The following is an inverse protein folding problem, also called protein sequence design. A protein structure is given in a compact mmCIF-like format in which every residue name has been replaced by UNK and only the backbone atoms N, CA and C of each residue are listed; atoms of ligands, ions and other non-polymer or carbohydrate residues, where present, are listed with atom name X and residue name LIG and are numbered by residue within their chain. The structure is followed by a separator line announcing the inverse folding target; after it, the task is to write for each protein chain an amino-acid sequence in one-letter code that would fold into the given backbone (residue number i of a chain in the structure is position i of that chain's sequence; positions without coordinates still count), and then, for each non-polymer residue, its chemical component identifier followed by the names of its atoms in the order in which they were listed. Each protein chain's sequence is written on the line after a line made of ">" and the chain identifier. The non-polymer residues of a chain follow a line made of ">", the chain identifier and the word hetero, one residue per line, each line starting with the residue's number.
data_IF_945100105573
#
_entry.id   IF_945100105573
#
_cell.length_a   1.000
_cell.length_b   1.000
_cell.length_c   1.000
_cell.angle_alpha   90.00
_cell.angle_beta   90.00
_cell.angle_gamma   90.00
#
_symmetry.space_group_name_H-M   'P 1'
#
loop_
_entity.id
_entity.type
_entity.pdbx_description
1 polymer ?
#
# COMPACT_ATOMS: atom_id res chain seq x y z
N UNK A 1 7.75 -12.00 7.49
CA UNK A 1 7.95 -11.09 7.02
C UNK A 1 7.15 -10.89 5.45
N UNK A 2 6.42 -9.79 4.79
CA UNK A 2 5.74 -9.91 3.53
C UNK A 2 7.46 -9.95 2.87
N UNK A 3 6.97 -10.54 1.39
CA UNK A 3 8.55 -10.73 0.17
C UNK A 3 8.24 -9.16 0.09
N UNK A 4 9.86 -9.07 -0.15
CA UNK A 4 10.41 -7.23 -0.87
C UNK A 4 9.70 -7.69 -2.63
N UNK A 5 9.56 -6.77 -3.10
CA UNK A 5 9.38 -6.26 -4.37
C UNK A 5 10.08 -6.78 -5.69
N UNK A 6 10.26 -7.85 -6.00
CA UNK A 6 11.14 -8.13 -6.83
C UNK A 6 12.17 -7.07 -7.82
N UNK A 7 11.10 -5.81 -8.23
CA UNK A 7 11.73 -4.54 -8.46
C UNK A 7 12.09 -2.82 -8.19
N UNK A 8 12.51 -3.41 -6.57
CA UNK A 8 13.18 -2.74 -5.62
C UNK A 8 14.14 -1.77 -6.37
N UNK A 9 15.63 -2.25 -6.34
CA UNK A 9 16.30 -1.70 -7.14
C UNK A 9 16.20 -1.26 -8.18
N UNK A 10 15.71 -1.57 -8.77
CA UNK A 10 14.78 -0.62 -10.26
C UNK A 10 14.50 0.53 -9.92
N UNK A 11 13.67 0.27 -8.82
CA UNK A 11 12.80 1.72 -8.35
C UNK A 11 13.63 2.86 -7.67
N UNK A 12 14.95 2.27 -7.02
CA UNK A 12 15.88 2.91 -6.47
C UNK A 12 16.69 3.50 -7.20
N UNK A 13 17.35 3.06 -8.59
CA UNK A 13 18.29 2.99 -9.52
C UNK A 13 17.45 4.55 -10.73
N UNK A 14 15.88 4.25 -10.61
CA UNK A 14 15.33 5.23 -11.81
C UNK A 14 15.17 6.66 -10.65
N UNK A 15 15.16 6.48 -9.18
CA UNK A 15 14.90 7.85 -8.54
C UNK A 15 16.59 8.61 -8.36
N UNK A 16 17.56 7.53 -8.22
CA UNK A 16 18.81 8.34 -8.25
C UNK A 16 18.94 8.54 -9.42
N UNK A 17 18.81 8.00 -10.47
CA UNK A 17 18.53 8.70 -11.93
C UNK A 17 18.67 9.74 -12.10
N UNK A 18 17.21 10.15 -11.67
CA UNK A 18 16.56 11.58 -12.03
C UNK A 18 16.84 12.51 -10.81
N UNK A 19 17.73 12.02 -10.15
CA UNK A 19 18.10 13.80 -9.41
C UNK A 19 19.25 13.63 -9.65
N UNK A 20 20.34 12.55 -10.06
CA UNK A 20 21.95 12.78 -9.96
C UNK A 20 21.93 13.51 -11.24
N UNK A 21 21.64 12.72 -12.28
CA UNK A 21 21.10 13.59 -13.85
C UNK A 21 22.91 13.02 -14.54
N UNK A 22 23.63 14.33 -14.72
CA UNK A 22 24.90 14.10 -15.15
C UNK A 22 25.83 13.69 -13.89
N UNK A 23 25.66 14.11 -12.45
CA UNK A 23 26.81 14.30 -11.34
C UNK A 23 26.13 15.15 -10.39
N UNK A 24 26.44 14.77 -8.96
CA UNK A 24 25.99 16.15 -7.80
C UNK A 24 26.76 17.11 -7.97
N UNK A 25 26.72 17.85 -8.59
CA UNK A 25 27.69 19.42 -8.60
C UNK A 25 27.67 20.12 -7.02
N UNK A 26 26.98 19.57 -6.49
CA UNK A 26 26.90 20.20 -4.85
C UNK A 26 28.07 19.32 -3.41
N UNK A 27 28.21 17.61 -3.98
CA UNK A 27 29.03 17.05 -3.50
C UNK A 27 30.06 17.44 -3.54
N UNK A 28 30.76 17.72 -4.64
CA UNK A 28 32.13 18.30 -5.22
C UNK A 28 32.59 19.27 -4.35
N UNK A 29 31.95 20.28 -3.63
CA UNK A 29 32.46 21.12 -2.91
C UNK A 29 32.61 20.33 -1.40
N UNK A 30 32.58 19.37 -0.86
CA UNK A 30 33.20 18.42 0.25
C UNK A 30 34.33 17.66 -0.15
N UNK A 31 35.01 17.64 0.67
CA UNK A 31 36.95 16.75 0.06
C UNK A 31 36.23 15.39 0.25
N UNK A 32 37.12 14.45 -0.45
CA UNK A 32 36.76 13.31 -1.26
C UNK A 32 36.98 12.16 -0.03
N UNK A 33 37.53 12.48 0.72
CA UNK A 33 38.27 12.18 1.88
C UNK A 33 37.30 12.25 3.01
N UNK A 34 36.59 13.01 3.19
CA UNK A 34 36.01 13.44 4.30
C UNK A 34 34.60 12.77 4.65
N UNK A 35 34.69 12.26 6.20
CA UNK A 35 33.40 11.63 6.88
C UNK A 35 32.51 12.42 7.38
N UNK A 36 31.54 11.24 7.15
CA UNK A 36 30.61 11.59 8.40
C UNK A 36 29.72 10.98 9.09
N UNK A 37 29.16 11.70 10.65
CA UNK A 37 28.07 10.67 10.70
C UNK A 37 26.59 10.97 10.93
N UNK A 38 25.80 10.73 11.26
CA UNK A 38 24.64 10.92 10.94
C UNK A 38 23.35 10.61 11.74
N UNK A 39 22.18 11.62 11.89
CA UNK A 39 20.98 10.47 12.29
C UNK A 39 19.75 10.87 11.40
N UNK A 40 19.07 10.41 11.76
CA UNK A 40 17.52 10.28 11.00
C UNK A 40 16.28 10.25 12.53
N UNK A 41 15.62 11.05 12.05
CA UNK A 41 14.02 10.76 13.06
C UNK A 41 13.27 10.92 12.29
N UNK A 42 12.00 10.48 12.83
CA UNK A 42 10.77 11.26 13.07
C UNK A 42 10.36 12.23 13.45
N UNK A 43 9.66 13.20 12.92
CA UNK A 43 8.91 14.68 13.80
C UNK A 43 7.38 14.32 14.18
N UNK A 44 7.07 13.33 13.91
CA UNK A 44 5.52 12.74 14.21
C UNK A 44 5.73 11.72 14.39
N UNK A 45 4.44 11.18 15.07
CA UNK A 45 3.94 9.36 15.13
C UNK A 45 3.69 8.90 13.69
N UNK A 46 4.36 7.55 14.09
CA UNK A 46 3.79 6.87 12.30
C UNK A 46 4.56 5.65 12.42
N UNK A 47 3.80 5.05 11.24
CA UNK A 47 4.28 3.49 11.50
C UNK A 47 5.76 3.33 10.00
N UNK A 48 6.63 2.85 10.73
CA UNK A 48 7.98 2.69 9.76
C UNK A 48 7.87 2.04 8.34
N UNK A 49 8.11 2.44 7.28
CA UNK A 49 8.12 1.65 6.22
C UNK A 49 9.24 2.06 5.12
N UNK A 50 9.81 1.32 4.69
CA UNK A 50 10.83 1.57 3.77
C UNK A 50 12.50 1.95 4.03
N UNK A 51 12.74 0.57 4.95
CA UNK A 51 14.02 0.49 5.19
C UNK A 51 14.74 -0.08 4.19
N UNK A 52 14.26 -1.38 3.78
CA UNK A 52 14.92 -1.78 2.00
C UNK A 52 15.10 -1.07 1.12
N UNK A 53 14.43 0.15 0.99
CA UNK A 53 14.72 1.08 -0.20
C UNK A 53 15.89 1.96 0.20
N UNK A 54 15.66 2.40 1.57
CA UNK A 54 16.84 3.32 2.02
C UNK A 54 18.36 2.22 1.88
N UNK A 55 18.24 1.16 2.32
CA UNK A 55 19.57 0.41 2.54
C UNK A 55 19.75 0.00 0.70
N UNK A 56 19.21 -0.41 -0.06
CA UNK A 56 19.14 0.11 -1.89
C UNK A 56 19.94 0.68 -2.26
N UNK A 57 19.35 2.63 -1.75
CA UNK A 57 19.82 3.98 -1.97
C UNK A 57 21.33 4.00 -2.08
N UNK A 58 21.56 3.17 -0.93
CA UNK A 58 23.64 3.83 0.00
C UNK A 58 23.91 2.17 -0.65
N UNK A 59 23.54 1.31 -0.35
CA UNK A 59 23.88 0.26 -1.37
C UNK A 59 24.27 0.75 -3.11
N UNK A 60 23.64 1.27 -4.03
CA UNK A 60 23.93 1.91 -5.14
C UNK A 60 24.97 2.90 -4.79
N UNK A 61 25.34 3.68 -4.28
CA UNK A 61 25.86 5.11 -4.18
C UNK A 61 27.28 4.30 -3.88
N UNK A 62 27.31 3.74 -2.47
CA UNK A 62 28.70 3.66 -2.18
C UNK A 62 28.52 2.26 -0.60
N UNK A 63 28.70 0.74 -1.07
CA UNK A 63 28.09 0.21 -0.37
C UNK A 63 28.98 0.34 1.10
N UNK A 64 30.33 0.93 0.77
CA UNK A 64 31.12 1.32 2.56
C UNK A 64 29.93 1.90 3.32
N UNK A 65 28.81 2.68 3.04
CA UNK A 65 28.02 3.23 4.01
C UNK A 65 27.11 2.32 4.82
N UNK A 66 27.62 2.90 5.97
CA UNK A 66 26.98 2.19 7.69
C UNK A 66 25.23 2.42 7.75
N UNK A 67 24.76 1.75 8.35
CA UNK A 67 23.40 2.16 8.76
C UNK A 67 22.96 0.88 9.71
N UNK A 68 22.59 1.95 11.39
CA UNK A 68 22.16 1.06 12.11
C UNK A 68 20.78 1.40 12.79
N UNK A 69 20.04 0.42 12.46
CA UNK A 69 18.44 1.09 12.46
C UNK A 69 18.17 0.64 13.73
N UNK A 70 16.90 1.62 13.99
CA UNK A 70 16.28 1.38 15.71
C UNK A 70 15.26 1.08 15.47
N UNK A 71 14.27 0.93 14.58
CA UNK A 71 12.82 0.45 14.48
C UNK A 71 13.26 -0.34 12.89
N UNK A 72 12.53 -1.54 12.98
CA UNK A 72 11.88 -2.03 11.70
C UNK A 72 10.77 -1.87 10.82
N UNK A 73 10.13 -2.08 9.66
CA UNK A 73 9.22 -1.93 9.05
C UNK A 73 8.04 -2.55 9.11
N UNK A 74 7.17 -1.71 9.69
CA UNK A 74 5.84 -2.21 10.42
C UNK A 74 5.53 -1.69 11.61
N UNK A 75 7.32 -1.13 12.61
CA UNK A 75 6.97 -0.56 13.68
C UNK A 75 6.28 0.42 14.26
N UNK A 76 5.44 1.00 15.22
CA UNK A 76 5.34 2.42 15.76
C UNK A 76 6.04 3.11 16.27
N UNK A 77 6.26 4.10 15.61
CA UNK A 77 7.56 5.01 15.87
C UNK A 77 6.42 6.64 16.26
N UNK A 78 7.35 7.19 17.34
CA UNK A 78 6.93 8.28 18.21
C UNK A 78 7.78 9.45 17.60
N UNK A 79 7.37 10.80 17.47
CA UNK A 79 7.54 12.32 17.37
C UNK A 79 9.07 12.27 18.25
N UNK A 80 10.04 12.51 17.49
CA UNK A 80 11.52 12.94 17.62
C UNK A 80 12.62 11.18 17.91
N UNK A 81 11.71 10.12 17.72
CA UNK A 81 12.63 9.14 17.61
C UNK A 81 13.42 8.88 16.43
N UNK A 82 14.86 8.20 17.14
CA UNK A 82 15.75 8.04 15.94
C UNK A 82 15.60 6.83 15.40
N UNK A 83 15.17 6.61 13.88
CA UNK A 83 14.36 5.51 13.41
C UNK A 83 15.93 5.13 12.93
N UNK A 84 17.34 5.49 12.26
CA UNK A 84 18.26 4.76 12.59
C UNK A 84 19.47 5.88 12.63
N UNK A 85 20.90 5.44 12.28
CA UNK A 85 22.29 6.21 12.24
C UNK A 85 22.88 5.62 11.13
N UNK A 86 23.57 6.83 10.34
CA UNK A 86 24.21 6.64 9.37
C UNK A 86 25.92 6.92 9.30
N UNK A 87 26.89 6.21 8.53
CA UNK A 87 28.07 6.62 8.93
C UNK A 87 28.86 6.14 7.99
N UNK A 88 29.86 7.47 6.57
CA UNK A 88 30.25 6.89 5.91
C UNK A 88 31.23 8.11 5.33
N UNK A 89 31.59 7.95 4.02
CA UNK A 89 32.15 9.10 3.03
C UNK A 89 30.88 10.22 3.32
N UNK A 90 31.30 11.22 3.11
CA UNK A 90 29.94 12.38 3.30
C UNK A 90 29.70 12.58 1.98
N UNK A 91 30.23 12.86 0.87
CA UNK A 91 29.46 13.08 -0.60
C UNK A 91 28.48 11.62 -0.93
N UNK A 92 28.77 10.38 -0.94
CA UNK A 92 27.40 9.66 -1.19
C UNK A 92 26.80 9.02 -0.24
N UNK A 93 26.68 9.88 1.50
CA UNK A 93 25.81 10.42 2.17
C UNK A 93 24.53 11.59 1.79
N UNK A 94 25.34 12.71 1.33
CA UNK A 94 24.84 14.02 0.94
C UNK A 94 23.80 13.63 -0.43
N UNK A 95 24.87 13.06 -1.08
CA UNK A 95 23.76 12.63 -2.78
C UNK A 95 22.61 11.73 -2.55
N UNK A 96 23.02 10.48 -0.87
CA UNK A 96 21.50 9.32 -1.69
C UNK A 96 20.10 10.31 -0.02
N UNK A 97 20.96 11.46 0.53
CA UNK A 97 19.82 11.02 1.62
C UNK A 97 18.50 12.10 1.09
N UNK A 98 18.62 12.69 0.33
CA UNK A 98 17.26 13.12 -0.31
C UNK A 98 16.44 12.17 -0.87
N UNK A 99 16.93 11.32 -1.84
CA UNK A 99 16.44 9.68 -2.26
C UNK A 99 15.71 9.17 -0.96
N UNK A 100 16.55 8.54 -0.17
CA UNK A 100 16.51 8.04 1.07
C UNK A 100 15.53 8.21 2.00
N UNK A 101 15.10 9.90 2.25
CA UNK A 101 13.57 10.35 2.83
C UNK A 101 12.61 10.33 2.05
N UNK A 102 12.68 10.54 0.76
CA UNK A 102 11.72 10.44 -0.46
C UNK A 102 10.81 8.65 -0.11
N UNK A 103 11.77 7.86 -0.33
CA UNK A 103 11.05 6.44 0.40
C UNK A 103 10.51 6.31 1.44
N UNK A 104 11.39 6.39 2.40
CA UNK A 104 10.76 6.54 3.87
C UNK A 104 9.76 7.03 4.27
N UNK A 105 9.14 8.58 3.99
CA UNK A 105 8.40 9.68 4.18
C UNK A 105 7.30 9.08 3.91
N UNK A 106 7.08 8.28 2.50
CA UNK A 106 6.34 8.30 1.25
C UNK A 106 5.70 7.12 1.89
N UNK A 107 6.27 5.62 2.16
CA UNK A 107 5.68 4.65 2.15
C UNK A 107 5.58 4.54 3.91
N UNK A 108 6.37 5.13 4.56
CA UNK A 108 5.86 5.17 5.90
C UNK A 108 4.38 5.83 5.70
N UNK A 109 4.53 6.57 5.09
CA UNK A 109 3.10 7.62 4.74
C UNK A 109 1.68 6.68 4.55
N UNK A 110 1.96 5.49 3.90
CA UNK A 110 1.25 4.63 3.16
C UNK A 110 0.95 3.94 4.40
N UNK A 111 1.87 3.28 4.78
CA UNK A 111 1.78 2.05 6.07
C UNK A 111 0.76 3.21 7.38
N UNK A 112 1.35 4.26 7.68
CA UNK A 112 0.75 5.02 8.64
C UNK A 112 -0.83 5.12 8.46
N UNK A 113 -1.02 5.36 7.40
CA UNK A 113 -2.83 5.60 6.79
C UNK A 113 -3.72 4.10 6.90
N UNK A 114 -3.02 3.10 6.72
CA UNK A 114 -3.07 1.92 6.08
C UNK A 114 -3.70 1.58 7.59
N UNK A 115 -2.53 1.71 9.01
CA UNK A 115 -2.65 0.72 10.28
C UNK A 115 -3.90 1.77 11.03
N UNK A 116 -4.04 3.13 10.55
CA UNK A 116 -5.02 3.81 11.00
C UNK A 116 -6.65 3.24 11.10
N UNK A 117 -6.61 2.70 9.84
CA UNK A 117 -7.53 1.71 9.34
C UNK A 117 -8.15 0.53 9.96
N UNK A 118 -6.67 -0.39 9.89
CA UNK A 118 -6.87 -1.45 10.56
C UNK A 118 -7.42 -1.60 12.20
N UNK A 119 -6.42 -0.10 12.99
CA UNK A 119 -6.50 -0.39 14.20
C UNK A 119 -8.19 0.58 14.53
N UNK A 120 -9.27 1.15 13.66
CA UNK A 120 -10.48 1.50 13.53
C UNK A 120 -11.78 0.59 13.42
N UNK A 121 -10.88 -1.02 12.74
CA UNK A 121 -11.62 -2.27 12.73
C UNK A 121 -11.29 -3.36 13.55
N UNK A 122 -10.71 -2.79 14.69
CA UNK A 122 -10.30 -3.80 15.46
C UNK A 122 -11.27 -4.64 16.20
N UNK A 123 -11.20 -5.68 16.52
CA UNK A 123 -12.42 -6.83 16.85
C UNK A 123 -13.28 -7.30 16.04
N UNK A 124 -13.65 -6.55 14.79
CA UNK A 124 -14.28 -7.16 13.80
C UNK A 124 -13.53 -8.77 12.84
N UNK A 125 -14.73 -8.81 12.08
CA UNK A 125 -13.79 -10.27 11.37
C UNK A 125 -12.91 -9.28 10.03
N UNK A 126 -13.50 -7.80 9.69
CA UNK A 126 -13.11 -7.67 8.32
C UNK A 126 -11.83 -7.30 8.08
N UNK A 127 -10.81 -7.22 6.92
CA UNK A 127 -9.70 -6.90 6.96
C UNK A 127 -9.91 -5.74 5.64
N UNK A 128 -8.55 -4.78 5.71
CA UNK A 128 -8.44 -3.63 5.04
C UNK A 128 -8.26 -3.97 3.93
N UNK A 129 -8.35 -3.95 2.57
CA UNK A 129 -7.60 -4.20 1.05
C UNK A 129 -6.70 -2.77 0.34
N UNK A 130 -6.00 -2.58 0.13
CA UNK A 130 -5.62 -1.72 -0.92
C UNK A 130 -6.38 -2.15 -2.57
N UNK A 131 -5.82 -0.99 -2.89
CA UNK A 131 -6.32 -0.36 -4.25
C UNK A 131 -5.43 -0.48 -5.65
N UNK A 132 -5.56 -0.79 -6.95
CA UNK A 132 -4.50 -0.03 -7.96
C UNK A 132 -4.75 1.29 -8.48
N UNK A 133 -5.32 2.15 -6.86
CA UNK A 133 -4.91 3.76 -7.06
C UNK A 133 -3.69 3.95 -6.52
N UNK A 134 -2.57 3.82 -7.28
CA UNK A 134 -1.62 4.09 -6.22
C UNK A 134 -0.67 5.04 -7.21
N UNK A 135 0.24 5.44 -6.53
CA UNK A 135 1.16 6.35 -7.39
C UNK A 135 1.89 5.74 -8.53
N UNK A 136 1.85 6.20 -9.92
CA UNK A 136 2.69 5.40 -10.86
C UNK A 136 3.64 5.15 -10.40
N UNK A 137 4.66 3.62 -11.29
CA UNK A 137 5.93 3.06 -10.85
C UNK A 137 5.85 2.69 -9.29
N UNK A 138 5.08 3.35 -8.18
CA UNK A 138 5.44 2.60 -7.51
C UNK A 138 4.52 2.00 -6.32
N UNK A 139 3.25 1.14 -7.20
CA UNK A 139 2.61 0.39 -6.97
C UNK A 139 3.03 -0.64 -6.21
N UNK A 140 3.90 -1.28 -6.29
CA UNK A 140 4.56 -2.26 -5.36
C UNK A 140 5.47 -2.01 -4.07
N UNK A 141 5.46 -0.99 -4.23
CA UNK A 141 6.34 -0.20 -2.66
C UNK A 141 5.26 -0.23 -1.76
N UNK A 142 4.41 1.04 -2.48
CA UNK A 142 3.41 0.93 -1.61
C UNK A 142 2.14 -0.19 -0.84
N UNK A 143 2.21 -1.25 -1.97
CA UNK A 143 1.80 -2.53 -1.63
C UNK A 143 2.19 -2.88 -0.35
N UNK A 144 3.05 -3.21 -0.76
CA UNK A 144 4.55 -3.65 0.74
C UNK A 144 3.70 -3.09 1.70
N UNK A 145 4.37 -1.24 1.68
CA UNK A 145 3.70 -0.50 3.22
C UNK A 145 2.24 -0.60 3.83
N UNK A 146 1.13 -1.42 2.48
CA UNK A 146 0.34 -1.64 2.95
C UNK A 146 0.32 -2.52 4.01
N UNK A 147 1.17 -3.53 3.45
CA UNK A 147 1.27 -4.90 4.33
C UNK A 147 1.74 -4.34 5.96
N UNK A 148 3.08 -3.61 5.59
CA UNK A 148 3.62 -3.42 7.21
C UNK A 148 2.43 -2.24 7.74
N UNK A 149 1.72 -1.60 7.10
CA UNK A 149 0.49 -1.11 8.11
C UNK A 149 -0.62 -1.95 8.72
N UNK A 150 -0.64 -3.57 8.47
CA UNK A 150 -1.54 -4.66 8.64
C UNK A 150 -2.45 -5.02 7.65
N UNK A 151 -2.90 -4.11 6.45
CA UNK A 151 -4.01 -4.47 5.35
C UNK A 151 -3.30 -5.54 4.79
N UNK A 152 -4.17 -6.27 3.63
CA UNK A 152 -3.80 -6.98 3.05
C UNK A 152 -4.02 -6.71 1.55
N UNK A 153 -3.09 -7.24 0.46
CA UNK A 153 -3.22 -6.59 -0.63
C UNK A 153 -4.26 -7.59 -1.68
N UNK A 154 -5.05 -6.05 -2.05
CA UNK A 154 -5.66 -6.79 -3.27
C UNK A 154 -4.64 -7.00 -4.38
N UNK A 155 -5.73 -7.05 -6.01
CA UNK A 155 -4.90 -7.72 -7.10
C UNK A 155 -3.43 -6.58 -7.50
N UNK A 156 -2.84 -6.98 -7.84
CA UNK A 156 -1.77 -6.45 -8.39
C UNK A 156 -1.81 -5.48 -9.58
N UNK A 157 -2.08 -6.43 -10.40
CA UNK A 157 -2.27 -5.84 -11.96
C UNK A 157 -3.65 -6.30 -12.86
N UNK A 158 -3.66 -6.19 -13.63
CA UNK A 158 -4.55 -6.53 -14.71
C UNK A 158 -4.53 -8.03 -15.10
N UNK A 159 -3.87 -9.02 -14.87
CA UNK A 159 -3.19 -9.86 -14.93
C UNK A 159 -3.23 -11.07 -13.96
N UNK A 160 -3.14 -10.82 -12.86
CA UNK A 160 -3.62 -11.16 -11.46
C UNK A 160 -5.20 -12.33 -10.66
N UNK A 161 -6.09 -11.03 -11.31
CA UNK A 161 -7.15 -11.41 -11.13
C UNK A 161 -8.38 -10.89 -12.26
N UNK A 162 -9.65 -10.70 -12.21
CA UNK A 162 -10.43 -10.39 -12.66
C UNK A 162 -11.23 -9.62 -12.03
N UNK A 163 -11.76 -8.09 -12.47
CA UNK A 163 -12.48 -7.56 -12.24
C UNK A 163 -13.07 -6.96 -13.33
N UNK A 164 -15.10 -7.96 -12.89
CA UNK A 164 -16.34 -6.68 -14.16
C UNK A 164 -16.78 -5.73 -13.34
N UNK A 165 -17.20 -4.57 -14.09
CA UNK A 165 -17.60 -3.65 -13.71
C UNK A 165 -18.92 -3.12 -14.86
N UNK A 166 -19.17 -2.39 -14.74
CA UNK A 166 -20.87 -1.97 -15.38
C UNK A 166 -20.45 -1.75 -16.98
N UNK A 167 -19.28 -1.68 -17.23
CA UNK A 167 -18.92 -1.22 -19.06
C UNK A 167 -19.09 -2.76 -19.41
N UNK A 168 -18.38 -3.70 -18.43
CA UNK A 168 -17.94 -5.41 -19.15
C UNK A 168 -19.48 -6.16 -19.02
N UNK A 169 -20.14 -5.99 -17.76
CA UNK A 169 -21.87 -6.37 -18.06
C UNK A 169 -22.60 -5.60 -18.85
N UNK A 170 -22.81 -4.44 -19.47
CA UNK A 170 -22.99 -3.96 -20.42
C UNK A 170 -22.76 -4.81 -22.29
N UNK A 171 -21.13 -4.64 -22.09
CA UNK A 171 -21.00 -5.45 -23.19
C UNK A 171 -20.84 -6.81 -23.42
N UNK A 172 -21.54 -7.66 -21.90
CA UNK A 172 -21.72 -9.13 -21.49
C UNK A 172 -23.08 -9.15 -21.98
N UNK A 173 -23.67 -8.38 -21.91
CA UNK A 173 -25.72 -8.63 -22.32
C UNK A 173 -26.05 -8.57 -21.23
N UNK A 174 -25.49 -8.93 -19.74
CA UNK A 174 -25.84 -9.42 -18.51
C UNK A 174 -24.89 -9.63 -17.70
N UNK A 175 -24.82 -9.10 -16.23
CA UNK A 175 -24.48 -9.44 -14.62
C UNK A 175 -23.66 -11.08 -15.09
N UNK A 176 -24.82 -11.88 -15.31
CA UNK A 176 -24.48 -13.19 -15.52
C UNK A 176 -23.28 -13.63 -16.58
N UNK A 177 -23.60 -13.17 -17.69
CA UNK A 177 -23.24 -13.80 -19.02
C UNK A 177 -21.45 -13.16 -18.53
N UNK A 178 -21.65 -11.96 -18.64
CA UNK A 178 -20.33 -11.50 -17.43
C UNK A 178 -19.14 -12.46 -17.27
N UNK A 179 -20.08 -12.66 -15.54
CA UNK A 179 -19.73 -14.11 -14.88
C UNK A 179 -18.56 -15.18 -15.50
N UNK A 180 -20.13 -15.49 -16.62
CA UNK A 180 -19.34 -16.74 -17.25
C UNK A 180 -18.06 -16.58 -18.48
N UNK A 181 -18.22 -15.57 -18.48
CA UNK A 181 -17.16 -15.08 -19.55
C UNK A 181 -16.02 -14.94 -19.20
N UNK A 182 -15.96 -14.20 -18.03
CA UNK A 182 -15.00 -13.99 -17.07
C UNK A 182 -14.27 -15.72 -16.69
N UNK A 183 -14.83 -16.29 -16.22
CA UNK A 183 -14.39 -17.81 -15.57
C UNK A 183 -13.95 -18.15 -16.19
N UNK A 184 -14.36 -18.64 -17.64
CA UNK A 184 -14.01 -19.12 -19.23
C UNK A 184 -12.21 -18.24 -19.13
N UNK A 185 -12.56 -16.86 -19.05
CA UNK A 185 -10.97 -16.28 -19.41
C UNK A 185 -9.92 -16.42 -18.31
N UNK A 186 -10.29 -16.60 -16.89
CA UNK A 186 -9.60 -16.50 -16.00
C UNK A 186 -8.88 -17.60 -15.37
N UNK A 187 -9.23 -18.76 -15.91
CA UNK A 187 -8.40 -20.01 -15.65
C UNK A 187 -8.44 -20.37 -14.23
N UNK A 188 -7.55 -19.96 -13.33
CA UNK A 188 -7.19 -20.13 -12.15
C UNK A 188 -7.16 -18.96 -10.72
N UNK A 189 -7.34 -17.88 -11.69
CA UNK A 189 -7.66 -16.30 -11.02
C UNK A 189 -8.67 -16.64 -10.97
N UNK A 190 -9.12 -15.50 -9.24
CA UNK A 190 -10.47 -15.21 -8.74
C UNK A 190 -10.93 -14.65 -9.46
N UNK A 191 -12.53 -14.62 -9.69
CA UNK A 191 -13.51 -13.77 -10.47
C UNK A 191 -13.73 -12.54 -9.68
N UNK A 192 -14.19 -11.31 -9.69
CA UNK A 192 -14.85 -10.86 -8.47
C UNK A 192 -15.53 -9.70 -9.86
N UNK A 193 -16.85 -9.15 -9.27
CA UNK A 193 -17.51 -8.71 -10.08
C UNK A 193 -18.33 -7.52 -8.87
N UNK A 194 -18.10 -6.36 -9.44
CA UNK A 194 -18.61 -5.14 -8.99
C UNK A 194 -19.90 -4.64 -9.11
N UNK A 195 -20.92 -4.80 -8.08
CA UNK A 195 -22.42 -4.28 -8.19
C UNK A 195 -22.91 -3.27 -7.34
N UNK A 196 -23.59 -2.21 -8.18
CA UNK A 196 -24.73 -1.15 -7.34
C UNK A 196 -25.72 -1.05 -6.52
N UNK A 197 -26.45 -1.87 -6.89
CA UNK A 197 -27.69 -2.57 -6.33
C UNK A 197 -28.12 -3.98 -5.65
N UNK A 198 -29.01 -3.98 -4.63
CA UNK A 198 -29.59 -4.97 -3.67
C UNK A 198 -30.06 -5.87 -5.06
N UNK A 199 -30.60 -5.67 -6.09
CA UNK A 199 -31.18 -6.63 -7.23
C UNK A 199 -29.76 -7.46 -8.08
N UNK A 200 -28.78 -6.48 -8.77
CA UNK A 200 -27.50 -7.45 -9.16
C UNK A 200 -26.77 -8.04 -8.25
N UNK A 201 -26.34 -7.76 -7.04
CA UNK A 201 -26.09 -8.55 -5.51
C UNK A 201 -26.88 -10.11 -5.72
N UNK A 202 -27.96 -9.65 -6.03
CA UNK A 202 -28.90 -11.46 -5.63
C UNK A 202 -28.38 -11.87 -6.80
N UNK A 203 -28.52 -11.17 -8.40
CA UNK A 203 -28.05 -11.81 -9.44
C UNK A 203 -26.15 -12.61 -9.38
N UNK A 204 -25.57 -11.66 -8.98
CA UNK A 204 -24.28 -12.31 -8.87
C UNK A 204 -24.15 -13.39 -7.63
N UNK A 205 -24.92 -13.52 -6.47
CA UNK A 205 -24.67 -14.34 -5.75
C UNK A 205 -25.53 -15.62 -6.63
N UNK A 206 -26.21 -15.70 -7.09
CA UNK A 206 -26.90 -16.77 -7.75
C UNK A 206 -25.76 -17.82 -8.87
N UNK A 207 -25.11 -16.09 -9.72
CA UNK A 207 -23.91 -17.00 -10.34
C UNK A 207 -22.77 -17.34 -9.55
N UNK A 208 -22.73 -17.20 -8.48
CA UNK A 208 -21.85 -17.68 -7.44
C UNK A 208 -19.84 -17.02 -8.01
N UNK A 209 -19.65 -15.98 -7.90
CA UNK A 209 -18.15 -15.63 -8.74
C UNK A 209 -17.59 -15.70 -7.26
N UNK A 210 -16.49 -15.39 -7.40
CA UNK A 210 -15.06 -15.93 -6.05
C UNK A 210 -15.28 -14.58 -4.80
N UNK A 211 -15.91 -13.50 -5.69
CA UNK A 211 -15.77 -12.08 -4.45
C UNK A 211 -17.18 -11.36 -5.08
N UNK A 212 -18.02 -11.02 -4.47
CA UNK A 212 -18.54 -9.55 -4.78
C UNK A 212 -18.69 -8.37 -4.19
N UNK A 213 -18.33 -7.24 -4.62
CA UNK A 213 -17.78 -5.98 -4.27
C UNK A 213 -19.41 -5.24 -4.29
N UNK A 214 -19.57 -4.99 -3.55
CA UNK A 214 -21.11 -4.01 -2.80
C UNK A 214 -20.36 -2.51 -3.26
N UNK A 215 -20.35 -2.25 -4.39
CA UNK A 215 -19.92 -0.18 -4.47
C UNK A 215 -20.92 0.69 -4.28
N UNK A 216 -20.81 1.63 -2.78
CA UNK A 216 -21.57 2.79 -2.88
C UNK A 216 -23.09 1.85 -1.82
N UNK A 217 -23.03 0.85 -1.40
CA UNK A 217 -24.07 0.08 -0.69
C UNK A 217 -24.27 1.05 0.49
N UNK A 218 -25.62 1.17 1.06
CA UNK A 218 -26.44 1.45 2.58
C UNK A 218 -25.20 0.58 3.70
N UNK A 219 -25.40 0.72 4.88
CA UNK A 219 -25.01 -0.23 6.42
C UNK A 219 -26.19 -1.06 6.25
N UNK A 220 -27.59 -0.68 5.23
CA UNK A 220 -28.84 -1.87 5.64
C UNK A 220 -28.47 -2.76 4.93
N UNK A 221 -28.50 -2.43 3.61
CA UNK A 221 -28.52 -3.01 2.01
C UNK A 221 -26.92 -3.85 2.47
N UNK A 222 -25.80 -3.69 3.01
CA UNK A 222 -24.55 -4.40 3.69
C UNK A 222 -25.04 -5.65 4.46
N UNK A 223 -26.02 -5.10 5.36
CA UNK A 223 -26.42 -6.55 5.96
C UNK A 223 -27.21 -6.93 5.89
N UNK A 224 -28.29 -6.46 4.65
CA UNK A 224 -28.73 -7.64 3.83
C UNK A 224 -28.40 -8.43 3.37
N UNK A 225 -27.45 -7.96 2.53
CA UNK A 225 -26.30 -8.84 1.86
C UNK A 225 -26.06 -9.72 2.16
N UNK A 226 -25.14 -9.70 3.84
CA UNK A 226 -23.86 -10.20 4.47
C UNK A 226 -25.04 -11.47 4.92
N UNK A 227 -26.44 -11.28 5.34
CA UNK A 227 -27.44 -11.86 5.68
C UNK A 227 -27.97 -13.36 4.50
N UNK A 228 -27.44 -12.21 3.59
CA UNK A 228 -28.42 -13.68 2.40
C UNK A 228 -27.04 -14.29 2.14
N UNK A 229 -25.90 -14.09 1.79
CA UNK A 229 -24.74 -15.02 1.74
C UNK A 229 -24.77 -15.92 2.79
N UNK A 230 -25.09 -15.78 3.65
CA UNK A 230 -24.95 -16.52 5.02
C UNK A 230 -25.72 -18.01 4.79
N UNK A 231 -27.03 -17.36 5.16
CA UNK A 231 -27.94 -18.09 4.90
C UNK A 231 -28.05 -19.25 3.29
N UNK A 232 -27.24 -18.87 2.07
CA UNK A 232 -26.85 -20.12 0.98
C UNK A 232 -25.22 -20.59 1.44
N UNK A 233 -24.88 -20.40 2.74
CA UNK A 233 -23.61 -21.05 3.29
C UNK A 233 -22.48 -20.40 3.09
N UNK A 234 -22.30 -18.76 3.33
CA UNK A 234 -21.25 -18.33 2.99
C UNK A 234 -20.50 -18.36 1.72
N UNK A 235 -21.40 -17.94 0.92
CA UNK A 235 -20.87 -18.91 -1.01
C UNK A 235 -20.04 -17.99 -1.61
N UNK A 236 -19.78 -17.10 -1.44
CA UNK A 236 -18.74 -15.84 -1.69
C UNK A 236 -18.22 -15.30 -0.79
N UNK A 237 -17.18 -14.41 -0.86
CA UNK A 237 -16.73 -13.53 -0.18
C UNK A 237 -16.99 -11.99 -1.15
N UNK A 238 -17.36 -11.43 0.28
CA UNK A 238 -18.02 -9.52 0.50
C UNK A 238 -16.82 -8.57 0.46
N UNK A 239 -16.91 -7.62 -0.34
CA UNK A 239 -15.89 -6.61 0.15
C UNK A 239 -16.77 -5.06 -0.58
N UNK A 240 -16.96 -4.18 0.80
CA UNK A 240 -17.40 -3.32 0.53
C UNK A 240 -15.80 -2.23 -0.21
N UNK A 241 -16.95 -1.33 -1.06
CA UNK A 241 -16.07 -0.21 -1.68
C UNK A 241 -16.89 1.07 -1.74
N UNK A 242 -16.22 2.05 -2.24
CA UNK A 242 -17.19 3.50 -2.00
C UNK A 242 -16.87 4.46 -0.86
N UNK A 243 -16.53 5.51 -0.93
CA UNK A 243 -16.68 6.73 -0.20
C UNK A 243 -15.97 6.28 1.29
N UNK A 244 -15.34 5.30 1.55
CA UNK A 244 -14.94 5.21 2.88
C UNK A 244 -13.82 6.16 3.92
N UNK A 245 -14.88 6.63 4.92
CA UNK A 245 -13.55 7.26 5.36
C UNK A 245 -12.83 6.64 6.51
N UNK A 246 -12.34 7.20 7.85
CA UNK A 246 -11.86 6.40 9.47
C UNK A 246 -13.01 6.68 10.02
N UNK A 247 -14.33 7.40 9.89
CA UNK A 247 -15.49 7.70 10.71
C UNK A 247 -16.85 7.05 10.53
N UNK A 248 -16.31 6.31 8.85
CA UNK A 248 -17.53 5.36 8.07
C UNK A 248 -16.53 4.14 8.67
N UNK A 249 -15.53 3.13 8.38
CA UNK A 249 -14.92 1.92 8.17
C UNK A 249 -15.89 1.57 9.72
N UNK A 250 -15.50 1.65 11.00
CA UNK A 250 -15.96 0.68 11.57
C UNK A 250 -17.21 0.41 11.73
N UNK A 251 -18.38 1.15 11.22
CA UNK A 251 -19.47 0.82 10.79
C UNK A 251 -19.67 -0.34 9.82
N UNK A 252 -19.13 -0.39 8.68
CA UNK A 252 -18.87 -0.97 7.42
C UNK A 252 -18.46 -2.03 7.83
N UNK A 253 -17.28 -2.16 8.49
CA UNK A 253 -16.80 -3.44 9.38
C UNK A 253 -17.91 -4.56 10.02
N UNK A 254 -18.73 -3.77 11.00
CA UNK A 254 -19.69 -4.42 11.83
C UNK A 254 -20.99 -4.68 11.24
N UNK A 255 -20.69 -4.39 9.57
CA UNK A 255 -21.94 -5.03 8.74
C UNK A 255 -22.03 -6.48 9.08
N UNK A 256 -20.72 -7.18 9.04
CA UNK A 256 -20.07 -8.35 9.19
C UNK A 256 -19.56 -8.87 7.39
N UNK A 257 -18.93 -8.13 6.72
CA UNK A 257 -18.19 -7.91 5.56
C UNK A 257 -16.87 -8.12 5.53
N UNK A 258 -16.48 -9.28 4.98
CA UNK A 258 -15.17 -9.78 4.57
C UNK A 258 -13.78 -8.91 4.32
N UNK A 259 -13.81 -8.37 3.66
CA UNK A 259 -13.29 -7.03 2.85
C UNK A 259 -13.62 -5.60 3.00
N UNK A 260 -12.89 -4.78 3.23
CA UNK A 260 -12.81 -3.42 2.81
C UNK A 260 -11.87 -2.64 1.87
N UNK A 261 -12.46 -2.51 1.15
CA UNK A 261 -10.93 -1.63 0.34
C UNK A 261 -11.15 -0.24 -0.15
N UNK A 262 -9.78 0.51 0.24
CA UNK A 262 -9.52 1.68 0.24
C UNK A 262 -8.55 2.73 -0.40
N UNK A 263 -9.21 3.15 -1.52
CA UNK A 263 -8.10 3.53 -2.71
C UNK A 263 -7.14 5.01 -1.92
N UNK A 264 -7.68 5.68 -1.04
CA UNK A 264 -7.51 6.28 0.27
C UNK A 264 -6.01 6.15 0.55
N UNK A 265 -5.49 5.11 1.18
CA UNK A 265 -4.62 4.66 1.66
C UNK A 265 -3.34 4.86 1.08
N UNK A 266 -3.64 4.46 -0.28
CA UNK A 266 -2.31 4.63 -1.36
C UNK A 266 -2.59 6.12 -2.47
N UNK A 267 -3.97 6.77 -2.18
CA UNK A 267 -3.76 7.79 -3.01
C UNK A 267 -3.76 9.43 -2.45
N UNK A 268 -4.22 9.37 -1.41
CA UNK A 268 -4.01 10.45 -0.75
C UNK A 268 -2.98 10.09 0.28
N UNK A 269 -1.69 10.62 -0.02
CA UNK A 269 -0.50 10.59 1.09
C UNK A 269 -0.12 11.77 1.02
N UNK A 270 0.10 11.63 2.39
CA UNK A 270 0.65 13.02 3.56
C UNK A 270 2.05 12.20 3.90
N UNK A 271 3.12 12.74 3.09
CA UNK A 271 4.75 12.29 3.86
C UNK A 271 4.42 12.43 5.14
N UNK A 272 5.19 11.26 5.78
CA UNK A 272 6.03 11.92 7.31
C UNK A 272 7.00 12.73 7.18
N UNK A 273 6.78 13.51 8.38
CA UNK A 273 7.98 14.34 8.39
C UNK A 273 9.24 13.58 9.10
N UNK A 274 9.94 13.51 8.25
CA UNK A 274 11.59 12.97 8.58
C UNK A 274 12.25 13.93 8.71
N UNK A 275 13.26 13.94 9.44
CA UNK A 275 14.53 14.88 9.40
C UNK A 275 16.24 14.42 9.73
N UNK A 276 17.00 14.43 8.71
CA UNK A 276 18.41 13.83 9.53
C UNK A 276 19.40 15.16 9.41
N UNK A 277 20.15 14.74 10.18
CA UNK A 277 21.40 15.46 11.04
C UNK A 277 22.30 15.03 10.82
N UNK A 278 23.73 15.66 10.40
CA UNK A 278 24.85 15.43 9.99
C UNK A 278 26.27 16.12 11.05
N UNK A 279 26.95 15.08 11.39
CA UNK A 279 28.03 15.37 11.80
C UNK A 279 29.38 15.82 11.01
N UNK A 280 30.29 16.16 10.29
CA UNK A 280 31.56 15.79 10.15
C UNK A 280 32.57 16.45 10.96
N UNK A 281 33.63 14.87 10.69
CA UNK A 281 34.71 14.46 11.14
C UNK A 281 35.43 15.68 11.29
#
# INVERSE_FOLDING_TARGET
>A
MSKLPSNLAQQVATALAEDIGSGDITAELVPAAQRVTGKVITREDATLCGRPWVVEVFRQLDPSVQLKWHADDGDRVTANQTLFEIAGLARPVLTGERNALNFLQLLSATATATRGYVDAIAGTSAAILDTRKTVPGLRTAQKYAVLCGGGQNYRLGLFDQVLIKENHIAAAGSLTAAIEAARRAAGSRKVEVEVETPQEFAEALRAAPDIIMLDEFSLDDMRAAVALNNEKGHRVTLEASGSVTLETVRKIAETGIDYISIGGITKHIRAVDLSMRLAFD
#
